data_IF_690499275486
#
_entry.id   IF_690499275486
#
_cell.length_a   1.000
_cell.length_b   1.000
_cell.length_c   1.000
_cell.angle_alpha   90.00
_cell.angle_beta   90.00
_cell.angle_gamma   90.00
#
_symmetry.space_group_name_H-M   'P 1'
#
loop_
_entity.id
_entity.type
_entity.pdbx_description
1 polymer ?
#
# COMPACT_ATOMS: atom_id res chain seq x y z
N UNK A 1 -19.51 -19.12 -2.07
CA UNK A 1 -18.67 -18.52 -1.37
C UNK A 1 -18.15 -17.49 -2.57
N UNK A 2 -17.16 -16.25 -2.14
CA UNK A 2 -16.51 -15.55 -2.54
C UNK A 2 -15.14 -16.08 -3.10
N UNK A 3 -14.43 -15.24 -3.72
CA UNK A 3 -13.09 -15.22 -4.50
C UNK A 3 -12.44 -15.06 -3.23
N UNK A 4 -12.44 -14.39 -2.21
CA UNK A 4 -11.47 -13.94 -0.84
C UNK A 4 -11.68 -15.36 -0.69
N UNK A 5 -12.60 -15.87 0.54
CA UNK A 5 -12.65 -16.90 0.94
C UNK A 5 -12.34 -18.18 0.35
N UNK A 6 -13.10 -18.21 -1.02
CA UNK A 6 -12.18 -19.76 -1.71
C UNK A 6 -10.82 -19.84 -1.99
N UNK A 7 -10.15 -18.43 -2.06
CA UNK A 7 -8.47 -18.33 -2.01
C UNK A 7 -7.93 -18.83 -0.77
N UNK A 8 -8.80 -17.87 0.65
CA UNK A 8 -8.30 -18.56 2.04
C UNK A 8 -8.55 -19.76 2.45
N UNK A 9 -9.70 -20.50 1.78
CA UNK A 9 -9.82 -22.16 1.96
C UNK A 9 -8.52 -22.88 1.08
N UNK A 10 -8.61 -22.28 -0.22
CA UNK A 10 -7.51 -23.05 -0.90
C UNK A 10 -6.17 -22.98 -0.39
N UNK A 11 -5.59 -21.94 0.40
CA UNK A 11 -4.32 -21.77 0.72
C UNK A 11 -4.08 -22.42 1.68
N UNK A 12 -4.65 -21.74 3.18
CA UNK A 12 -4.82 -22.04 4.46
C UNK A 12 -4.58 -23.29 4.76
N UNK A 13 -6.20 -24.45 4.09
CA UNK A 13 -6.62 -25.64 4.18
C UNK A 13 -5.88 -26.33 3.49
N UNK A 14 -5.44 -26.21 2.38
CA UNK A 14 -5.72 -27.37 1.22
C UNK A 14 -3.80 -27.04 0.83
N UNK A 15 -3.12 -25.77 0.81
CA UNK A 15 -1.58 -25.62 0.71
C UNK A 15 -1.58 -25.16 -0.90
N UNK A 16 -2.74 -24.79 -1.40
CA UNK A 16 -2.83 -24.05 -2.53
C UNK A 16 -1.88 -23.20 -2.45
N UNK A 17 -0.90 -22.85 -3.87
CA UNK A 17 0.03 -21.19 -3.75
C UNK A 17 -1.19 -20.34 -4.84
N UNK A 18 -1.73 -20.07 -3.70
CA UNK A 18 -2.74 -18.95 -4.15
C UNK A 18 -2.79 -17.77 -3.62
N UNK A 19 -2.69 -16.41 -3.79
CA UNK A 19 -2.86 -15.03 -3.08
C UNK A 19 -4.03 -15.03 -2.09
N UNK A 20 -4.47 -14.32 -1.20
CA UNK A 20 -5.44 -14.16 -0.27
C UNK A 20 -5.33 -12.25 -0.49
N UNK A 21 -6.31 -11.67 -0.83
CA UNK A 21 -6.91 -10.22 -1.01
C UNK A 21 -7.79 -9.81 -0.41
N UNK A 22 -7.61 -8.91 0.70
CA UNK A 22 -8.76 -8.27 1.40
C UNK A 22 -8.03 -6.95 1.88
N UNK A 23 -8.90 -6.05 2.30
CA UNK A 23 -8.70 -4.22 2.55
C UNK A 23 -7.51 -4.09 3.58
N UNK A 24 -6.78 -5.01 4.26
CA UNK A 24 -5.76 -4.88 4.71
C UNK A 24 -4.40 -5.32 4.01
N UNK A 25 -4.60 -6.67 3.28
CA UNK A 25 -3.75 -7.15 2.12
C UNK A 25 -3.46 -5.96 1.41
N UNK A 26 -4.93 -5.60 0.64
CA UNK A 26 -4.43 -4.14 -0.06
C UNK A 26 -3.75 -3.35 0.09
N UNK A 27 -3.89 -2.88 1.41
CA UNK A 27 -3.25 -1.61 1.82
C UNK A 27 -1.61 -1.73 2.11
N UNK A 28 -1.35 -3.11 2.34
CA UNK A 28 -0.01 -3.52 2.90
C UNK A 28 0.72 -3.25 1.39
N UNK A 29 0.17 -3.93 0.32
CA UNK A 29 0.78 -3.95 -0.86
C UNK A 29 0.86 -2.75 -1.69
N UNK A 30 -0.05 -2.06 -1.63
CA UNK A 30 -0.27 -0.82 -1.96
C UNK A 30 1.12 0.18 -0.98
N UNK A 31 1.01 0.27 -0.17
CA UNK A 31 2.04 0.74 0.49
C UNK A 31 3.40 0.14 0.68
N UNK A 32 4.07 -0.79 0.43
CA UNK A 32 5.01 -1.24 -0.40
C UNK A 32 5.48 -1.41 -1.25
N UNK A 33 4.48 -1.53 -2.35
CA UNK A 33 4.59 -1.48 -3.66
C UNK A 33 4.25 0.76 -4.20
N UNK A 34 4.64 1.15 -3.31
CA UNK A 34 4.03 3.08 -3.33
C UNK A 34 3.04 2.84 -4.26
N UNK A 35 1.91 2.05 -4.38
CA UNK A 35 0.81 2.18 -5.64
C UNK A 35 -0.35 3.33 -4.78
N UNK A 36 -0.27 4.05 -5.48
CA UNK A 36 -1.96 5.31 -5.37
C UNK A 36 -2.70 4.77 -6.29
N UNK A 37 -3.93 3.79 -5.93
CA UNK A 37 -5.16 3.97 -6.88
C UNK A 37 -6.16 3.73 -6.00
N UNK A 38 -7.53 3.96 -6.80
CA UNK A 38 -8.79 4.28 -6.40
C UNK A 38 -9.32 2.71 -5.50
N UNK A 39 -9.21 1.93 -4.49
CA UNK A 39 -9.53 0.81 -3.58
C UNK A 39 -11.39 0.72 -3.83
N UNK A 40 -11.92 1.48 -4.57
CA UNK A 40 -13.30 1.31 -4.73
C UNK A 40 -13.78 0.91 -6.20
N UNK A 41 -12.98 0.63 -6.82
CA UNK A 41 -12.88 0.44 -8.93
C UNK A 41 -12.58 -1.42 -8.52
N UNK A 42 -13.14 -2.20 -9.37
CA UNK A 42 -12.59 -3.20 -9.35
C UNK A 42 -11.73 -3.71 -10.22
N UNK A 43 -11.33 -2.86 -11.17
CA UNK A 43 -9.99 -3.48 -11.54
C UNK A 43 -8.79 -3.13 -11.08
N UNK A 44 -9.10 -2.00 -9.81
CA UNK A 44 -7.72 -2.05 -9.62
C UNK A 44 -7.30 -3.10 -8.47
N UNK A 45 -8.77 -3.78 -7.89
CA UNK A 45 -8.76 -4.60 -6.82
C UNK A 45 -8.32 -6.06 -7.15
N UNK A 46 -8.48 -6.16 -8.66
CA UNK A 46 -7.35 -7.27 -9.70
C UNK A 46 -6.24 -6.91 -9.73
N UNK A 47 -5.37 -5.91 -9.67
CA UNK A 47 -4.05 -5.86 -9.48
C UNK A 47 -3.29 -6.58 -8.41
N UNK A 48 -4.18 -6.47 -7.34
CA UNK A 48 -3.71 -6.65 -6.43
C UNK A 48 -3.79 -8.41 -6.08
N UNK A 49 -4.95 -8.57 -6.98
CA UNK A 49 -5.02 -10.28 -7.05
C UNK A 49 -4.02 -10.86 -7.49
N UNK A 50 -3.40 -10.30 -9.30
CA UNK A 50 -2.37 -10.59 -9.69
C UNK A 50 -0.82 -10.68 -8.78
N UNK A 51 -1.28 -9.31 -7.88
CA UNK A 51 0.62 -9.13 -7.24
C UNK A 51 0.10 -10.05 -6.13
N UNK A 52 -0.64 -10.93 -5.25
CA UNK A 52 -0.91 -11.24 -4.15
C UNK A 52 -0.36 -13.30 -4.91
N UNK A 53 -1.17 -13.63 -5.99
CA UNK A 53 -0.69 -14.81 -6.52
C UNK A 53 0.70 -14.78 -7.12
N UNK A 54 1.50 -13.78 -7.46
CA UNK A 54 3.04 -13.51 -7.90
C UNK A 54 3.86 -13.33 -6.41
N UNK A 55 3.51 -12.95 -5.52
CA UNK A 55 4.22 -12.94 -4.26
C UNK A 55 4.06 -14.49 -3.01
N UNK A 56 2.50 -14.87 -3.32
CA UNK A 56 2.64 -16.23 -2.20
C UNK A 56 3.69 -16.86 -2.55
N UNK A 57 4.08 -17.57 -0.65
CA UNK A 57 5.21 -18.77 -0.97
C UNK A 57 4.70 -19.88 -1.41
N UNK A 58 5.11 -20.56 -2.47
CA UNK A 58 4.69 -21.72 -2.75
C UNK A 58 4.76 -22.89 -1.89
N UNK A 59 5.44 -23.28 -1.01
CA UNK A 59 5.97 -23.81 0.10
C UNK A 59 5.02 -23.81 1.35
N UNK A 60 4.52 -22.10 1.55
CA UNK A 60 3.70 -22.18 2.77
C UNK A 60 2.41 -21.08 2.19
N UNK A 61 2.03 -21.13 1.40
CA UNK A 61 1.10 -19.97 1.02
C UNK A 61 -0.36 -19.76 2.21
N UNK A 62 -0.94 -20.68 3.04
CA UNK A 62 -1.38 -20.17 4.47
C UNK A 62 -0.78 -19.25 4.79
N UNK A 63 0.34 -19.92 5.52
CA UNK A 63 1.08 -19.30 6.61
C UNK A 63 1.84 -17.77 5.90
N UNK A 64 1.69 -17.62 5.08
CA UNK A 64 2.54 -16.06 3.90
C UNK A 64 0.74 -15.35 3.74
N UNK A 65 0.06 -16.34 3.86
CA UNK A 65 -1.44 -14.90 3.64
C UNK A 65 -2.20 -14.86 4.92
N UNK A 66 -2.38 -15.46 6.05
CA UNK A 66 -2.49 -15.02 7.32
C UNK A 66 -1.13 -14.44 7.98
N UNK A 67 0.08 -14.04 7.12
CA UNK A 67 0.82 -13.16 7.94
C UNK A 67 0.71 -12.01 7.27
N UNK A 68 0.12 -11.89 6.43
CA UNK A 68 0.23 -10.76 5.60
C UNK A 68 -1.12 -10.07 5.66
N UNK A 69 -2.31 -10.83 6.20
CA UNK A 69 -3.56 -10.30 6.89
C UNK A 69 -3.05 -9.51 8.07
N UNK A 70 -2.56 -10.47 9.11
CA UNK A 70 -2.11 -10.34 10.56
C UNK A 70 -1.13 -8.80 10.07
N UNK A 71 -0.44 -8.84 9.79
CA UNK A 71 0.48 -7.91 8.85
C UNK A 71 0.06 -6.22 9.29
N UNK A 72 -1.30 -6.33 8.15
CA UNK A 72 -1.90 -5.29 7.44
C UNK A 72 -2.90 -4.57 9.11
N UNK A 73 -3.21 -5.74 9.60
CA UNK A 73 -4.52 -5.69 10.90
C UNK A 73 -3.54 -5.09 12.11
N UNK A 74 -2.91 -5.33 12.32
CA UNK A 74 -1.52 -4.86 13.45
C UNK A 74 -0.86 -3.69 13.67
N UNK A 75 0.02 -3.89 12.14
CA UNK A 75 1.33 -3.07 12.00
C UNK A 75 1.19 -2.33 11.23
N UNK A 76 0.56 -2.58 10.07
CA UNK A 76 0.63 -1.58 9.02
C UNK A 76 -1.23 -0.72 8.48
N UNK A 77 -1.39 -0.61 9.67
CA UNK A 77 -2.96 -0.16 10.09
C UNK A 77 -3.18 1.24 8.88
N UNK A 78 -4.44 1.86 8.86
CA UNK A 78 -4.77 2.66 8.12
C UNK A 78 -4.04 4.23 8.74
N UNK A 79 -4.54 4.13 10.00
CA UNK A 79 -4.12 5.71 10.98
C UNK A 79 -2.93 5.46 11.31
N UNK A 80 -1.60 5.76 10.97
CA UNK A 80 -0.52 5.76 12.20
C UNK A 80 0.34 4.38 11.97
N UNK A 81 0.70 3.93 11.25
CA UNK A 81 1.20 2.60 11.07
C UNK A 81 2.28 2.15 11.49
N UNK A 82 2.72 1.20 12.26
CA UNK A 82 4.02 0.66 13.12
C UNK A 82 5.04 0.63 12.53
N UNK A 83 5.21 1.48 11.55
CA UNK A 83 6.75 1.35 10.29
C UNK A 83 8.03 1.04 11.02
N UNK A 84 8.06 1.05 12.66
CA UNK A 84 9.63 0.99 13.07
C UNK A 84 9.74 -0.59 13.41
N UNK A 85 8.47 -1.50 13.91
CA UNK A 85 8.34 -2.91 14.09
C UNK A 85 7.93 -3.29 13.17
N UNK A 86 7.53 -3.19 12.13
CA UNK A 86 7.11 -3.83 10.72
C UNK A 86 8.63 -4.32 9.99
N UNK A 87 8.03 -6.06 9.61
CA UNK A 87 9.33 -6.75 9.47
C UNK A 87 9.70 -6.41 7.73
N UNK A 88 8.72 -5.97 7.23
CA UNK A 88 8.76 -5.38 5.94
C UNK A 88 9.31 -3.58 5.52
N UNK A 89 10.02 -3.09 6.61
CA UNK A 89 10.14 -1.68 6.40
C UNK A 89 10.99 -1.39 5.44
N UNK A 90 12.07 -2.27 5.21
CA UNK A 90 13.50 -2.06 4.59
C UNK A 90 13.16 -2.34 3.42
N UNK A 91 12.16 -2.77 2.75
CA UNK A 91 11.47 -2.85 1.52
C UNK A 91 10.56 -2.04 1.49
N UNK A 92 9.84 -1.25 1.97
CA UNK A 92 8.33 -0.53 1.54
C UNK A 92 9.06 0.47 1.21
N UNK A 93 8.30 0.95 0.18
CA UNK A 93 8.50 2.09 -1.06
C UNK A 93 7.99 3.65 -0.15
N UNK A 94 6.71 2.77 -0.09
CA UNK A 94 6.32 4.59 0.91
C UNK A 94 6.57 4.60 2.60
N UNK A 95 7.24 3.82 3.10
CA UNK A 95 8.08 4.09 4.16
C UNK A 95 9.46 5.13 4.10
N UNK A 96 10.42 4.46 3.10
CA UNK A 96 11.50 5.06 2.58
C UNK A 96 10.96 6.81 2.39
N UNK A 97 9.96 7.15 1.40
CA UNK A 97 9.88 8.40 1.12
C UNK A 97 9.40 8.89 1.79
N UNK A 98 8.34 8.39 2.96
CA UNK A 98 8.43 9.42 4.35
C UNK A 98 8.96 9.64 5.29
N UNK A 99 10.07 8.88 5.27
CA UNK A 99 11.68 9.74 5.61
C UNK A 99 12.09 10.28 4.87
N UNK A 100 12.58 10.59 3.72
CA UNK A 100 12.83 11.63 3.07
C UNK A 100 11.93 12.86 3.03
N UNK A 101 10.95 13.08 2.94
CA UNK A 101 10.25 14.04 3.51
C UNK A 101 9.99 14.85 4.86
N UNK A 102 10.14 13.96 5.63
CA UNK A 102 10.72 14.52 7.09
C UNK A 102 11.94 14.86 7.41
N UNK A 103 13.27 14.53 6.63
CA UNK A 103 14.07 14.75 6.75
C UNK A 103 14.12 16.20 5.79
N UNK A 104 13.64 16.72 4.63
CA UNK A 104 13.62 17.85 4.04
C UNK A 104 12.37 18.89 4.85
N UNK A 105 11.58 18.32 5.44
CA UNK A 105 11.20 19.30 6.77
C UNK A 105 11.72 19.66 7.70
N UNK A 106 12.65 19.11 8.46
CA UNK A 106 13.60 19.05 9.80
C UNK A 106 14.67 20.32 9.23
N UNK A 107 15.34 19.99 7.58
CA UNK A 107 16.30 21.07 7.39
C UNK A 107 15.60 22.61 6.99
N UNK A 108 13.98 22.87 6.39
CA UNK A 108 13.68 23.85 6.39
C UNK A 108 12.99 24.72 7.68
N UNK A 109 12.88 23.94 8.26
CA UNK A 109 12.62 24.42 10.29
C UNK A 109 13.89 24.73 10.41
N UNK A 110 15.22 24.09 10.70
CA UNK A 110 16.58 24.72 10.97
C UNK A 110 17.35 25.70 10.02
N UNK A 111 16.72 26.19 8.93
CA UNK A 111 17.00 27.29 7.71
C UNK A 111 15.87 28.73 8.27
N UNK A 112 14.91 28.80 9.35
CA UNK A 112 14.30 29.77 9.25
C UNK A 112 14.71 30.29 10.44
N UNK A 113 15.00 31.49 10.33
CA UNK A 113 15.54 32.49 11.28
C UNK A 113 14.09 32.85 12.63
N UNK A 114 14.47 33.22 13.81
CA UNK A 114 13.10 32.88 14.64
C UNK A 114 12.42 34.30 14.63
N UNK A 115 12.39 35.29 14.06
CA UNK A 115 11.48 36.44 13.83
C UNK A 115 9.97 36.25 13.29
N UNK A 116 9.44 35.33 13.04
CA UNK A 116 7.96 35.45 12.33
C UNK A 116 7.41 33.80 12.67
N UNK A 117 6.08 34.16 13.80
CA UNK A 117 4.95 32.42 14.17
C UNK A 117 4.57 32.37 12.98
N UNK A 118 5.47 31.35 12.08
CA UNK A 118 5.03 30.35 10.61
C UNK A 118 3.74 29.57 10.84
N UNK A 119 2.55 29.96 11.02
CA UNK A 119 1.14 29.29 10.51
C UNK A 119 1.95 27.66 10.16
N UNK A 120 1.42 26.44 11.43
CA UNK A 120 1.58 25.22 11.12
C UNK A 120 1.06 24.81 9.99
N UNK A 121 2.33 23.97 9.23
CA UNK A 121 1.79 23.85 8.12
C UNK A 121 1.17 23.17 7.40
N UNK A 122 0.19 22.57 6.58
CA UNK A 122 -0.90 21.57 6.24
C UNK A 122 -0.25 20.96 5.51
N UNK A 123 0.39 19.87 5.87
CA UNK A 123 0.93 18.64 4.98
C UNK A 123 -0.35 18.32 4.30
N UNK A 124 -0.30 18.93 2.78
CA UNK A 124 -0.90 18.42 1.40
C UNK A 124 -0.20 17.51 0.78
N UNK A 125 -0.66 16.63 0.80
CA UNK A 125 0.38 15.39 -0.32
C UNK A 125 -0.43 15.49 -1.72
N UNK A 126 0.66 16.19 -2.66
CA UNK A 126 -0.10 16.30 -3.92
C UNK A 126 0.06 15.24 -4.56
N UNK A 127 -1.24 15.19 -5.65
CA UNK A 127 -1.52 14.01 -6.19
C UNK A 127 -0.93 13.67 -7.68
N UNK A 128 -0.20 12.44 -7.75
CA UNK A 128 0.06 12.38 -9.30
C UNK A 128 -0.99 11.58 -10.07
N UNK A 129 -1.11 11.99 -11.89
CA UNK A 129 -1.86 11.81 -12.54
C UNK A 129 -2.12 10.42 -12.70
N UNK A 130 -3.13 10.25 -13.32
CA UNK A 130 -3.71 8.78 -14.21
C UNK A 130 -2.48 7.22 -15.19
N UNK A 131 -2.50 6.26 -13.98
CA UNK A 131 -1.51 5.42 -14.42
C UNK A 131 -1.98 4.83 -16.15
N UNK A 132 -1.31 5.63 -16.99
CA UNK A 132 -1.71 4.81 -18.20
C UNK A 132 0.14 4.24 -18.74
N UNK A 133 -0.28 2.74 -18.69
CA UNK A 133 1.11 1.77 -18.50
C UNK A 133 0.46 0.82 -19.79
N UNK A 134 1.47 1.31 -20.70
CA UNK A 134 1.08 0.30 -21.95
C UNK A 134 1.55 -1.51 -21.84
N UNK A 135 2.56 -1.37 -20.01
CA UNK A 135 3.35 -2.70 -19.98
C UNK A 135 2.49 -3.56 -19.70
N UNK A 136 3.04 -4.62 -19.52
CA UNK A 136 1.86 -5.62 -18.66
C UNK A 136 2.77 -6.29 -17.17
N UNK A 137 1.78 -6.15 -16.46
CA UNK A 137 1.59 -5.68 -15.40
C UNK A 137 2.04 -7.19 -14.34
N UNK A 138 1.99 -8.27 -15.31
CA UNK A 138 2.32 -9.63 -14.76
C UNK A 138 4.25 -9.43 -14.82
N UNK A 139 4.79 -8.57 -15.58
CA UNK A 139 6.48 -8.34 -15.60
C UNK A 139 7.08 -7.74 -14.34
N UNK A 140 6.08 -6.58 -13.49
CA UNK A 140 6.51 -6.09 -13.09
C UNK A 140 6.67 -6.79 -11.17
N UNK A 141 5.35 -7.63 -11.17
CA UNK A 141 5.23 -8.76 -10.34
C UNK A 141 6.71 -9.50 -10.21
N UNK A 142 7.37 -10.14 -11.77
CA UNK A 142 8.07 -10.96 -11.69
C UNK A 142 10.01 -10.91 -11.36
N UNK A 143 9.96 -8.90 -11.74
CA UNK A 143 11.15 -8.43 -11.17
C UNK A 143 11.25 -8.62 -9.92
N UNK A 144 12.33 -9.66 -9.32
CA UNK A 144 13.10 -9.36 -8.17
C UNK A 144 13.62 -8.48 -7.88
N UNK A 145 13.46 -8.00 -5.97
CA UNK A 145 13.95 -6.85 -5.57
C UNK A 145 14.70 -5.63 -5.96
N UNK A 146 15.08 -5.47 -7.25
CA UNK A 146 15.90 -4.56 -8.16
C UNK A 146 15.11 -3.32 -8.02
N UNK A 147 15.88 -2.65 -7.76
CA UNK A 147 15.65 -0.92 -6.79
C UNK A 147 15.88 -0.26 -8.56
N UNK A 148 14.43 0.04 -9.39
CA UNK A 148 14.54 1.01 -9.78
C UNK A 148 13.08 1.78 -9.94
N UNK A 149 13.44 2.94 -10.27
CA UNK A 149 12.10 4.11 -10.01
C UNK A 149 11.07 4.21 -10.71
N UNK A 150 9.93 4.03 -9.99
CA UNK A 150 9.04 4.13 -10.38
C UNK A 150 7.83 5.43 -9.98
N UNK A 151 7.06 6.01 -10.86
CA UNK A 151 6.24 7.45 -10.39
C UNK A 151 5.91 6.79 -8.83
N UNK A 152 5.82 7.60 -8.04
CA UNK A 152 4.53 8.22 -7.43
C UNK A 152 3.22 7.97 -7.42
N UNK A 153 2.73 7.43 -6.53
CA UNK A 153 0.81 7.69 -6.92
C UNK A 153 0.41 8.16 -5.59
N UNK A 154 -0.69 8.63 -5.44
CA UNK A 154 -1.43 9.29 -4.45
C UNK A 154 -2.93 8.36 -4.47
N UNK A 155 -3.04 8.76 -2.90
CA UNK A 155 -4.53 9.03 -2.22
C UNK A 155 -4.76 8.10 -1.17
N UNK A 156 -4.58 7.83 0.36
CA UNK A 156 -5.53 8.04 1.22
C UNK A 156 -6.38 9.16 1.27
N UNK A 157 -7.04 9.65 0.95
CA UNK A 157 -7.53 11.10 1.40
C UNK A 157 -9.11 10.70 1.42
N UNK A 158 -9.42 10.91 3.02
CA UNK A 158 -11.13 10.59 3.36
C UNK A 158 -11.85 11.67 2.51
N UNK A 159 -12.49 11.65 1.46
CA UNK A 159 -13.58 12.55 1.31
C UNK A 159 -14.98 12.26 1.85
N UNK A 160 -15.45 13.08 2.90
CA UNK A 160 -16.19 13.07 3.33
C UNK A 160 -17.21 14.48 2.74
N UNK A 161 -17.85 14.09 1.70
CA UNK A 161 -18.95 15.09 1.23
C UNK A 161 -19.97 14.23 0.87
N UNK A 162 -21.02 15.00 0.63
CA UNK A 162 -22.74 14.01 1.32
C UNK A 162 -23.15 13.97 -0.31
N UNK A 163 -24.08 12.92 -0.29
CA UNK A 163 -25.38 13.13 -1.15
C UNK A 163 -26.49 12.50 -0.47
N UNK A 164 -27.17 13.37 -0.04
CA UNK A 164 -28.86 12.59 -0.09
C UNK A 164 -29.31 12.50 -0.90
N UNK A 165 -30.25 11.52 -1.17
CA UNK A 165 -30.58 10.95 -2.11
C UNK A 165 -30.88 9.16 -1.81
N UNK A 166 -32.30 9.22 -1.29
CA UNK A 166 -33.30 9.24 -1.77
C UNK A 166 -33.58 7.90 -2.16
N UNK A 167 -34.31 6.97 -1.38
CA UNK A 167 -35.19 5.86 -1.21
C UNK A 167 -34.87 4.67 -0.79
#
# INVERSE_FOLDING_TARGET
IGRYTSAAVASIARGQPVGVVDGNVIRVLARLRSLGCNFRNGKTVEIFWTLADALVDPERPGDYNQALMELGATVCVPKTPKCGECPLATHCRAYAETKVLARDQKSQLRSRDTSKRAKKPKIEIGYAPEIKTEEPFSEMAKQRIDTKMYPACTMCGDNREGNGLGR
#
